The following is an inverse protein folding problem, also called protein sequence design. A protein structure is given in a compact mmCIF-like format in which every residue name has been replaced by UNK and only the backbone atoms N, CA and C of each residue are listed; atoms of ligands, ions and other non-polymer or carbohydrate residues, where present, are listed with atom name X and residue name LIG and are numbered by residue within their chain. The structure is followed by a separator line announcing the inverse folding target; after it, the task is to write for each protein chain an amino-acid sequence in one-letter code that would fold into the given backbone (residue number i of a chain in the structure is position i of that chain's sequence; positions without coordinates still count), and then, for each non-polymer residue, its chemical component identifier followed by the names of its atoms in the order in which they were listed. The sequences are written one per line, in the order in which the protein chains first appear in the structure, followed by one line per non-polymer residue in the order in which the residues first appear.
data_IF_766119524140
#
_entry.id   IF_766119524140
#
_cell.length_a   1.000
_cell.length_b   1.000
_cell.length_c   1.000
_cell.angle_alpha   90.00
_cell.angle_beta   90.00
_cell.angle_gamma   90.00
#
_symmetry.space_group_name_H-M   'P 1'
#
loop_
_entity.id
_entity.type
_entity.pdbx_description
1 polymer ?
#
# COMPACT_ATOMS: atom_id res chain seq x y z
N UNK A 1 -23.81 -19.85 11.91
CA UNK A 1 -23.92 -21.04 12.00
C UNK A 1 -22.51 -21.80 11.34
N UNK A 2 -22.48 -22.80 11.30
CA UNK A 2 -21.03 -23.32 11.09
C UNK A 2 -20.73 -23.08 9.36
N UNK A 3 -21.68 -22.98 8.77
CA UNK A 3 -21.27 -22.48 7.26
C UNK A 3 -20.96 -21.37 6.84
N UNK A 4 -20.83 -19.98 7.68
CA UNK A 4 -20.91 -19.09 7.71
C UNK A 4 -19.32 -18.35 8.44
N UNK A 5 -18.84 -19.90 9.05
CA UNK A 5 -17.34 -19.76 9.38
C UNK A 5 -16.20 -20.28 8.18
N UNK A 6 -16.94 -21.58 7.66
CA UNK A 6 -16.29 -22.40 6.68
C UNK A 6 -16.19 -21.21 5.85
N UNK A 7 -17.05 -20.69 5.09
CA UNK A 7 -17.05 -19.53 4.17
C UNK A 7 -16.15 -18.51 4.55
N UNK A 8 -15.87 -17.74 5.59
CA UNK A 8 -14.71 -17.15 5.94
C UNK A 8 -13.53 -17.30 5.87
N UNK A 9 -13.22 -18.48 6.64
CA UNK A 9 -12.19 -19.06 6.43
C UNK A 9 -11.67 -19.48 4.89
N UNK A 10 -12.25 -19.79 4.10
CA UNK A 10 -12.13 -20.04 2.61
C UNK A 10 -12.00 -18.61 2.01
N UNK A 11 -12.36 -17.64 2.54
CA UNK A 11 -12.48 -15.86 1.99
C UNK A 11 -10.91 -15.75 2.61
N UNK A 12 -10.46 -15.46 3.75
CA UNK A 12 -9.04 -15.35 4.43
C UNK A 12 -8.16 -15.63 3.35
N UNK A 13 -8.08 -17.63 3.30
CA UNK A 13 -7.05 -18.28 2.46
C UNK A 13 -7.45 -17.52 0.64
N UNK A 14 -8.22 -17.56 0.07
CA UNK A 14 -8.25 -16.81 -1.60
C UNK A 14 -7.74 -15.58 -1.46
N UNK A 15 -7.98 -14.78 -0.18
CA UNK A 15 -7.49 -13.11 -0.05
C UNK A 15 -5.69 -13.40 -0.25
N UNK A 16 -5.39 -14.23 0.55
CA UNK A 16 -3.54 -14.57 0.26
C UNK A 16 -3.26 -14.81 -0.65
N UNK A 17 -4.09 -15.55 -0.95
CA UNK A 17 -3.51 -16.16 -2.51
C UNK A 17 -3.72 -15.31 -3.34
N UNK A 18 -4.27 -14.55 -3.87
CA UNK A 18 -4.72 -13.34 -4.59
C UNK A 18 -3.44 -12.00 -4.21
N UNK A 19 -3.30 -11.86 -2.96
CA UNK A 19 -2.20 -10.47 -2.51
C UNK A 19 -1.23 -11.25 -2.93
N UNK A 20 -0.89 -12.85 -3.14
CA UNK A 20 0.46 -13.56 -3.60
C UNK A 20 1.16 -13.20 -4.82
N UNK A 21 -0.36 -13.47 -5.81
CA UNK A 21 -0.11 -13.47 -7.03
C UNK A 21 -0.05 -12.23 -7.51
N UNK A 22 -0.73 -10.71 -6.69
CA UNK A 22 -0.90 -9.67 -7.25
C UNK A 22 0.15 -9.22 -7.94
N UNK A 23 -0.24 -8.09 -9.09
CA UNK A 23 1.40 -7.90 -10.30
C UNK A 23 2.22 -6.78 -9.12
N UNK A 24 1.70 -5.83 -8.14
CA UNK A 24 2.20 -5.17 -7.76
C UNK A 24 3.85 -6.23 -6.61
N UNK A 25 3.78 -7.27 -6.73
CA UNK A 25 4.92 -7.74 -5.94
C UNK A 25 6.10 -8.06 -6.95
N UNK A 26 5.87 -7.44 -8.04
CA UNK A 26 6.54 -8.10 -9.02
C UNK A 26 7.04 -6.84 -9.50
N UNK A 27 6.80 -5.54 -9.09
CA UNK A 27 7.18 -4.25 -9.74
C UNK A 27 8.24 -4.29 -8.37
N UNK A 28 9.42 -3.56 -9.27
CA UNK A 28 10.55 -3.07 -8.52
C UNK A 28 10.13 -1.90 -7.36
N UNK A 29 10.73 -1.84 -6.54
CA UNK A 29 11.10 -0.88 -5.19
C UNK A 29 11.04 0.80 -5.40
N UNK A 30 12.03 0.44 -6.53
CA UNK A 30 12.25 1.91 -6.95
C UNK A 30 10.86 2.72 -8.43
N UNK A 31 10.68 1.35 -8.88
CA UNK A 31 9.10 1.85 -10.06
C UNK A 31 7.75 2.28 -8.58
N UNK A 32 7.80 1.65 -7.90
CA UNK A 32 6.74 2.12 -6.60
C UNK A 32 7.20 3.05 -6.42
N UNK A 33 8.16 3.13 -5.76
CA UNK A 33 8.47 4.83 -4.89
C UNK A 33 8.92 5.89 -6.08
N UNK A 34 8.32 5.52 -7.52
CA UNK A 34 8.42 6.90 -8.05
C UNK A 34 6.85 6.93 -8.53
N UNK A 35 6.26 5.90 -8.91
CA UNK A 35 4.82 6.06 -8.61
C UNK A 35 4.00 7.10 -7.51
N UNK A 36 4.68 6.80 -5.91
CA UNK A 36 4.44 7.57 -5.25
C UNK A 36 4.57 8.75 -5.21
N UNK A 37 5.61 9.25 -6.05
CA UNK A 37 6.43 10.56 -5.92
C UNK A 37 5.44 11.71 -6.70
N UNK A 38 4.49 10.72 -7.86
CA UNK A 38 3.36 11.64 -8.21
C UNK A 38 2.20 11.79 -7.29
N UNK A 39 1.95 11.35 -6.23
CA UNK A 39 0.79 11.76 -5.38
C UNK A 39 1.24 12.31 -4.73
N UNK A 40 2.59 12.95 -4.57
CA UNK A 40 3.15 13.86 -3.50
C UNK A 40 3.12 15.22 -4.20
N UNK A 41 3.52 15.67 -5.59
CA UNK A 41 3.21 16.49 -6.51
C UNK A 41 2.27 17.61 -6.33
N UNK A 42 0.71 17.26 -6.03
CA UNK A 42 -0.14 17.49 -5.82
C UNK A 42 -0.55 17.95 -4.64
N UNK A 43 0.07 18.26 -3.46
CA UNK A 43 0.04 18.60 -2.04
C UNK A 43 0.89 20.09 -2.18
N UNK A 44 1.02 20.93 -2.86
CA UNK A 44 1.60 22.22 -2.42
C UNK A 44 1.28 23.11 -1.88
N UNK A 45 -0.18 23.25 -1.52
CA UNK A 45 -1.28 24.63 -1.03
C UNK A 45 -1.65 23.69 0.52
N UNK A 46 -1.30 22.14 0.85
CA UNK A 46 -1.57 22.00 2.10
C UNK A 46 -1.24 21.27 3.29
N UNK A 47 -0.82 22.67 4.34
CA UNK A 47 -0.24 22.35 5.33
C UNK A 47 -0.21 20.94 6.52
N UNK A 48 -1.46 20.65 5.88
CA UNK A 48 -2.08 19.18 6.47
C UNK A 48 -0.81 17.98 5.99
N UNK A 49 0.52 18.16 7.46
CA UNK A 49 1.33 17.29 7.29
C UNK A 49 1.13 15.72 7.71
N UNK A 50 0.23 15.84 8.02
CA UNK A 50 -0.63 14.48 8.69
C UNK A 50 -1.68 13.78 7.67
N UNK A 51 -2.20 14.80 6.47
CA UNK A 51 -2.80 13.96 5.37
C UNK A 51 -2.09 13.61 4.27
N UNK A 52 -0.64 14.71 4.15
CA UNK A 52 0.15 14.05 3.02
C UNK A 52 0.21 12.62 2.30
N UNK A 53 0.30 12.40 1.28
CA UNK A 53 0.36 11.04 0.67
C UNK A 53 1.32 10.07 1.24
N UNK A 54 2.44 10.17 1.30
CA UNK A 54 3.42 9.09 2.29
C UNK A 54 2.52 8.35 3.57
N UNK A 55 2.17 9.08 4.37
CA UNK A 55 1.45 8.73 5.54
C UNK A 55 -0.26 7.87 5.02
N UNK A 56 -0.17 8.07 4.05
CA UNK A 56 -1.94 7.73 3.56
C UNK A 56 -1.20 6.04 3.04
N UNK A 57 -0.48 6.17 1.89
CA UNK A 57 0.29 5.11 1.58
C UNK A 57 1.32 4.37 2.39
N UNK A 58 1.50 4.50 3.70
CA UNK A 58 2.45 4.02 4.64
C UNK A 58 0.94 2.52 4.91
N UNK A 59 -0.29 3.34 5.12
CA UNK A 59 -1.07 2.82 6.02
C UNK A 59 -1.60 1.63 5.21
N UNK A 60 -1.60 1.35 3.50
CA UNK A 60 -1.76 0.36 2.59
C UNK A 60 -1.77 -1.11 2.71
N UNK A 61 -0.08 -1.43 3.22
CA UNK A 61 0.78 -2.84 3.36
C UNK A 61 1.93 -2.76 4.25
N UNK A 62 2.55 -3.23 4.35
CA UNK A 62 4.14 -3.58 4.93
C UNK A 62 4.98 -3.40 4.41
N UNK A 63 4.68 -3.96 2.95
CA UNK A 63 5.71 -3.45 1.63
C UNK A 63 5.41 -1.40 1.71
N UNK A 64 4.78 -1.30 0.94
CA UNK A 64 4.21 0.11 1.38
C UNK A 64 4.64 0.95 2.35
N UNK A 65 4.75 0.82 2.88
CA UNK A 65 5.16 1.70 4.58
C UNK A 65 7.02 1.53 4.16
N UNK A 66 7.36 0.10 4.29
CA UNK A 66 9.21 0.16 3.78
C UNK A 66 8.89 0.85 2.36
N UNK A 67 8.56 1.40 1.71
CA UNK A 67 9.14 2.21 0.37
C UNK A 67 8.87 3.37 1.23
N UNK A 68 7.88 3.79 1.31
CA UNK A 68 7.85 5.04 1.95
C UNK A 68 8.63 5.64 3.14
N UNK A 69 9.28 4.86 3.77
CA UNK A 69 10.30 5.30 4.77
C UNK A 69 11.62 4.98 4.62
N UNK A 70 11.92 4.38 3.27
CA UNK A 70 13.09 4.48 2.46
C UNK A 70 13.52 5.77 1.50
N UNK A 71 12.25 6.10 1.20
CA UNK A 71 12.37 6.88 -0.32
C UNK A 71 12.40 8.50 0.85
N UNK A 72 13.16 9.12 0.80
CA UNK A 72 13.30 10.16 1.48
C UNK A 72 12.47 11.41 0.62
N UNK A 73 12.12 10.92 -1.15
CA UNK A 73 12.13 12.11 -1.95
C UNK A 73 10.34 12.23 -1.59
N UNK A 74 9.76 11.38 -0.67
CA UNK A 74 7.87 11.27 -0.53
C UNK A 74 7.50 12.64 0.66
N UNK A 75 8.53 12.17 1.28
CA UNK A 75 8.43 13.54 2.41
C UNK A 75 9.08 15.21 2.09
#
# INVERSE_FOLDING_TARGET
TRLLAERSHAAVKLAKYRYFIAPIRRVPNEILSEIFSFTCADMSDSVDIVSGAPWVLSHVCSLWRSICLSSPRLW
#
